data_IF_220766986954
#
_entry.id   IF_220766986954
#
_cell.length_a   1.000
_cell.length_b   1.000
_cell.length_c   1.000
_cell.angle_alpha   90.00
_cell.angle_beta   90.00
_cell.angle_gamma   90.00
#
_symmetry.space_group_name_H-M   'P 1'
#
loop_
_entity.id
_entity.type
_entity.pdbx_description
1 polymer ?
#
# COMPACT_ATOMS: atom_id res chain seq x y z
N UNK A 1 20.90 -17.88 -25.05
CA UNK A 1 20.01 -17.83 -23.31
C UNK A 1 18.86 -16.94 -23.88
N UNK A 2 17.72 -18.05 -23.67
CA UNK A 2 16.66 -17.06 -23.77
C UNK A 2 16.29 -16.26 -22.43
N UNK A 3 15.85 -15.20 -22.08
CA UNK A 3 15.69 -14.54 -21.18
C UNK A 3 14.06 -14.86 -21.43
N UNK A 4 13.14 -15.75 -20.73
CA UNK A 4 11.64 -15.68 -20.78
C UNK A 4 11.34 -14.46 -19.55
N UNK A 5 10.63 -13.67 -20.13
CA UNK A 5 10.35 -12.67 -19.78
C UNK A 5 8.85 -12.92 -19.32
N UNK A 6 9.11 -13.35 -17.24
CA UNK A 6 8.15 -14.41 -17.00
C UNK A 6 7.46 -12.56 -16.74
N UNK A 7 6.24 -12.75 -17.37
CA UNK A 7 5.26 -11.79 -16.99
C UNK A 7 4.44 -11.80 -15.93
N UNK A 8 4.53 -11.72 -14.69
CA UNK A 8 4.07 -11.66 -13.40
C UNK A 8 2.81 -10.60 -13.55
N UNK A 9 1.24 -11.62 -12.91
CA UNK A 9 0.31 -11.14 -13.66
C UNK A 9 -0.32 -9.89 -12.23
N UNK A 10 -0.55 -8.75 -12.87
CA UNK A 10 -1.16 -7.43 -11.72
C UNK A 10 -2.01 -8.12 -11.26
N UNK A 11 -2.17 -7.94 -10.02
CA UNK A 11 -3.54 -8.40 -9.38
C UNK A 11 -3.93 -6.56 -8.73
N UNK A 12 -4.82 -6.81 -8.12
CA UNK A 12 -5.47 -4.94 -7.82
C UNK A 12 -5.58 -5.16 -6.28
N UNK A 13 -4.91 -3.96 -6.24
CA UNK A 13 -4.51 -4.15 -4.29
C UNK A 13 -5.18 -2.48 -3.77
N UNK A 14 -5.87 -2.77 -2.73
CA UNK A 14 -6.30 -1.38 -1.12
C UNK A 14 -4.93 -1.26 -0.55
N UNK A 15 -4.19 0.00 -0.37
CA UNK A 15 -4.00 0.23 0.45
C UNK A 15 -3.55 0.94 1.49
N UNK A 16 -3.37 0.58 2.88
CA UNK A 16 -3.83 1.77 3.57
C UNK A 16 -2.90 2.76 4.02
N UNK A 17 -2.97 3.83 3.49
CA UNK A 17 -1.87 4.73 4.33
C UNK A 17 -1.69 5.75 5.07
N UNK A 18 -0.38 6.05 5.80
CA UNK A 18 -0.90 7.27 6.74
C UNK A 18 0.17 8.37 6.90
N UNK A 19 0.22 8.94 7.33
CA UNK A 19 1.55 10.15 7.56
C UNK A 19 2.84 9.50 8.39
N UNK A 20 3.81 9.32 7.85
CA UNK A 20 5.27 9.07 8.39
C UNK A 20 5.17 9.75 9.50
N UNK A 21 5.30 11.35 10.04
CA UNK A 21 5.17 11.67 10.88
C UNK A 21 4.27 10.98 12.36
N UNK A 22 3.47 10.77 11.67
CA UNK A 22 2.24 9.94 12.97
C UNK A 22 2.78 8.60 13.89
N UNK A 23 2.47 8.71 14.86
CA UNK A 23 3.16 7.78 15.65
C UNK A 23 1.30 6.62 16.03
N UNK A 24 2.17 5.33 16.37
CA UNK A 24 0.85 4.65 16.88
C UNK A 24 -0.82 5.13 17.35
N UNK A 25 -0.12 5.84 18.66
CA UNK A 25 -0.52 7.08 19.24
C UNK A 25 -2.10 7.83 18.12
N UNK A 26 -1.44 8.52 17.77
CA UNK A 26 -2.15 9.23 16.65
C UNK A 26 -2.65 8.66 15.57
N UNK A 27 -2.73 7.86 15.61
CA UNK A 27 -3.71 6.57 14.74
C UNK A 27 -4.63 5.63 15.81
N UNK A 28 -4.65 5.96 16.64
CA UNK A 28 -6.09 5.57 17.32
C UNK A 28 -6.97 6.47 17.29
N UNK A 29 -8.25 5.76 18.05
CA UNK A 29 -9.72 6.50 17.61
C UNK A 29 -10.43 7.15 16.84
N UNK A 30 -11.20 8.09 16.86
CA UNK A 30 -12.11 8.46 15.91
C UNK A 30 -10.89 9.08 14.53
N UNK A 31 -9.98 10.44 15.35
CA UNK A 31 -9.04 11.48 14.75
C UNK A 31 -8.06 10.39 14.08
N UNK A 32 -7.37 9.39 14.62
CA UNK A 32 -6.54 8.32 14.21
C UNK A 32 -7.43 7.85 12.48
N UNK A 33 -8.70 7.95 12.65
CA UNK A 33 -9.15 7.46 11.39
C UNK A 33 -9.08 7.89 10.19
N UNK A 34 -9.51 9.71 10.44
CA UNK A 34 -9.34 10.78 9.86
C UNK A 34 -8.08 10.83 8.79
N UNK A 35 -6.37 9.88 9.51
CA UNK A 35 -5.28 10.11 9.05
C UNK A 35 -4.82 8.83 8.23
N UNK A 36 -5.82 7.94 8.55
CA UNK A 36 -5.34 6.89 7.39
C UNK A 36 -6.34 6.85 5.82
N UNK A 37 -5.66 7.29 4.79
CA UNK A 37 -6.04 7.40 3.44
C UNK A 37 -6.26 5.77 2.76
N UNK A 38 -6.98 6.20 1.97
CA UNK A 38 -6.43 4.35 0.98
C UNK A 38 -6.29 5.12 -0.55
N UNK A 39 -5.56 3.97 -0.93
CA UNK A 39 -5.08 4.49 -2.58
C UNK A 39 -5.27 2.66 -2.98
N UNK A 40 -5.81 2.74 -4.54
CA UNK A 40 -5.93 1.39 -5.19
C UNK A 40 -4.88 1.84 -6.56
N UNK A 41 -3.88 0.46 -6.24
CA UNK A 41 -3.09 -0.28 -7.47
C UNK A 41 -3.04 -1.21 -7.88
N UNK A 42 -2.55 -1.34 -9.27
CA UNK A 42 -1.75 -2.87 -9.73
C UNK A 42 -0.77 -2.97 -9.27
N UNK A 43 -0.53 -4.14 -8.78
CA UNK A 43 0.74 -4.73 -7.99
C UNK A 43 0.92 -6.11 -8.22
N UNK A 44 2.10 -6.84 -8.43
CA UNK A 44 2.58 -8.10 -8.57
C UNK A 44 2.03 -9.06 -7.04
N UNK A 45 2.41 -8.23 -6.21
CA UNK A 45 1.84 -8.64 -4.81
C UNK A 45 1.81 -7.61 -3.79
N UNK A 46 1.04 -8.18 -2.54
CA UNK A 46 0.98 -7.23 -1.51
C UNK A 46 2.17 -6.43 -1.11
N UNK A 47 3.50 -7.18 -0.76
CA UNK A 47 4.51 -6.27 -0.95
C UNK A 47 4.73 -5.32 -1.65
N UNK A 48 4.57 -5.87 -3.45
CA UNK A 48 4.85 -4.76 -4.16
C UNK A 48 3.92 -3.56 -4.21
N UNK A 49 2.84 -4.00 -3.61
CA UNK A 49 1.89 -2.78 -3.32
C UNK A 49 1.91 -2.27 -2.59
N UNK A 50 3.06 -2.45 -1.29
CA UNK A 50 3.40 -1.36 -0.24
C UNK A 50 4.50 -1.00 -0.74
N UNK A 51 5.68 -1.08 -1.09
CA UNK A 51 6.22 -0.53 -1.63
C UNK A 51 6.12 0.72 -2.63
N UNK A 52 4.85 -0.01 -3.77
CA UNK A 52 4.41 1.42 -4.51
C UNK A 52 3.58 2.54 -3.56
N UNK A 53 3.02 2.20 -2.61
CA UNK A 53 1.88 2.74 -2.09
C UNK A 53 3.00 4.27 -1.53
N UNK A 54 3.85 3.58 -0.67
CA UNK A 54 4.94 3.90 -0.08
C UNK A 54 5.86 4.97 -1.15
N UNK A 55 6.19 4.56 -2.53
CA UNK A 55 6.45 5.38 -3.40
C UNK A 55 5.89 6.96 -3.73
N UNK A 56 4.59 6.63 -4.35
CA UNK A 56 3.61 7.33 -5.07
C UNK A 56 3.08 7.88 -3.89
N UNK A 57 2.47 7.71 -2.80
CA UNK A 57 2.47 8.80 -1.45
C UNK A 57 2.89 9.17 -0.42
N UNK A 58 4.52 9.10 -0.53
CA UNK A 58 5.15 9.22 0.83
C UNK A 58 5.03 8.97 2.36
N UNK A 59 3.87 8.07 2.26
CA UNK A 59 3.19 7.95 3.55
C UNK A 59 4.01 6.51 4.38
N UNK A 60 3.40 6.28 5.12
CA UNK A 60 3.68 4.96 5.62
C UNK A 60 2.40 4.08 4.98
N UNK A 61 2.85 2.56 4.97
CA UNK A 61 1.59 2.03 4.88
C UNK A 61 1.72 1.50 6.23
N UNK A 62 -0.20 1.46 6.71
CA UNK A 62 -0.78 0.28 7.51
C UNK A 62 -1.31 -0.90 7.07
N UNK A 63 -1.59 -1.69 6.00
CA UNK A 63 -2.03 -2.39 5.80
C UNK A 63 -2.31 -2.19 4.03
N UNK A 64 -2.46 -3.54 3.62
CA UNK A 64 -2.43 -3.59 2.14
C UNK A 64 -3.75 -5.06 2.15
N UNK A 65 -4.38 -4.90 1.40
CA UNK A 65 -5.74 -5.78 1.22
C UNK A 65 -5.83 -5.83 -0.35
N UNK A 66 -5.30 -7.31 -0.75
CA UNK A 66 -5.99 -8.10 -2.33
C UNK A 66 -7.63 -7.57 -2.87
N UNK A 67 -7.96 -6.77 -3.76
CA UNK A 67 -9.10 -6.87 -4.58
C UNK A 67 -9.18 -7.37 -5.51
N UNK A 68 -9.82 -8.76 -5.21
CA UNK A 68 -10.04 -9.70 -6.07
C UNK A 68 -11.18 -9.30 -7.21
#
# INVERSE_FOLDING_TARGET
>A
MRQTTEIQPMRSYRAFVYPRTASAWDLEGEEGSKLVDSIHLKAASSEDAAEKARHVTGKAVLRVERKD
#
